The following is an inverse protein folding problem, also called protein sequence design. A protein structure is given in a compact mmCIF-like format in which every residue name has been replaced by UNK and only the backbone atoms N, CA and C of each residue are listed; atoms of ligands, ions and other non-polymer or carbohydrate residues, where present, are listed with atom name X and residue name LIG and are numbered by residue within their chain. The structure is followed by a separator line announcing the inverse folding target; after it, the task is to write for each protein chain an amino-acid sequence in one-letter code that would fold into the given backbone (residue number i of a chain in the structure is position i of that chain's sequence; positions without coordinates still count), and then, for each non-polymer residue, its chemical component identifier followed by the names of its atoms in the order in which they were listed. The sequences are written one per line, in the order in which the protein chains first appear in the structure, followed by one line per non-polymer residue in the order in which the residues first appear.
data_IF_581957371634
#
_entry.id   IF_581957371634
#
_cell.length_a   1.000
_cell.length_b   1.000
_cell.length_c   1.000
_cell.angle_alpha   90.00
_cell.angle_beta   90.00
_cell.angle_gamma   90.00
#
_symmetry.space_group_name_H-M   'P 1'
#
loop_
_entity.id
_entity.type
_entity.pdbx_description
1 polymer ?
#
# COMPACT_ATOMS: atom_id res chain seq x y z
N UNK A 1 -16.50 -15.58 14.53
CA UNK A 1 -16.13 -15.84 12.99
C UNK A 1 -14.73 -16.00 12.56
N UNK A 2 -13.47 -14.59 12.30
CA UNK A 2 -12.71 -15.04 12.79
C UNK A 2 -12.11 -16.32 13.61
N UNK A 3 -12.02 -16.38 14.52
CA UNK A 3 -11.99 -16.99 15.56
C UNK A 3 -12.06 -18.79 15.63
N UNK A 4 -13.10 -18.87 14.63
CA UNK A 4 -14.08 -20.51 14.27
C UNK A 4 -13.14 -20.67 13.10
N UNK A 5 -12.71 -19.90 12.00
CA UNK A 5 -12.11 -20.16 10.48
C UNK A 5 -10.82 -20.71 10.60
N UNK A 6 -10.93 -21.74 9.97
CA UNK A 6 -9.67 -22.21 9.20
C UNK A 6 -8.58 -21.37 8.76
N UNK A 7 -8.87 -20.13 8.14
CA UNK A 7 -8.57 -19.39 7.49
C UNK A 7 -7.07 -18.78 8.15
N UNK A 8 -6.31 -19.15 7.06
CA UNK A 8 -4.40 -18.79 7.58
C UNK A 8 -4.26 -17.40 6.92
N UNK A 9 -4.85 -16.94 5.77
CA UNK A 9 -4.17 -15.99 4.99
C UNK A 9 -5.41 -15.23 4.50
N UNK A 10 -5.87 -13.89 5.12
CA UNK A 10 -6.64 -12.69 4.62
C UNK A 10 -6.04 -11.64 4.02
N UNK A 11 -6.67 -11.42 2.88
CA UNK A 11 -7.00 -10.08 2.30
C UNK A 11 -7.96 -8.84 2.68
N UNK A 12 -7.32 -8.05 3.37
CA UNK A 12 -8.02 -6.95 3.40
C UNK A 12 -8.25 -5.94 2.94
N UNK A 13 -8.80 -5.44 1.78
CA UNK A 13 -9.30 -4.27 1.03
C UNK A 13 -10.11 -3.58 1.92
N UNK A 14 -9.74 -2.53 2.35
CA UNK A 14 -10.46 -1.42 3.23
C UNK A 14 -9.90 -0.36 3.78
N UNK A 15 -10.34 1.29 3.81
CA UNK A 15 -9.75 1.84 4.72
C UNK A 15 -9.49 1.70 5.74
N UNK A 16 -8.26 2.42 5.87
CA UNK A 16 -7.92 2.39 7.43
C UNK A 16 -8.39 2.47 8.51
N UNK A 17 -9.31 3.61 8.50
CA UNK A 17 -10.57 4.30 9.45
C UNK A 17 -11.95 3.19 9.46
N UNK A 18 -11.97 2.73 8.47
CA UNK A 18 -13.23 1.30 8.90
C UNK A 18 -12.61 0.12 9.52
N UNK A 19 -11.81 -0.14 9.11
CA UNK A 19 -10.98 -1.56 9.50
C UNK A 19 -10.67 -1.54 11.23
N UNK A 20 -10.57 -0.44 11.26
CA UNK A 20 -9.17 0.15 12.75
C UNK A 20 -10.25 -0.95 13.99
N UNK A 21 -11.42 0.09 13.96
CA UNK A 21 -12.67 -0.98 14.97
C UNK A 21 -12.03 -2.31 14.99
N UNK A 22 -12.22 -3.14 14.10
CA UNK A 22 -11.91 -4.11 13.57
C UNK A 22 -10.54 -4.51 14.46
N UNK A 23 -9.36 -3.90 13.78
CA UNK A 23 -8.24 -4.37 14.18
C UNK A 23 -7.42 -4.16 15.80
N UNK A 24 -8.78 -3.22 16.79
CA UNK A 24 -8.86 -2.86 18.19
C UNK A 24 -9.67 -4.28 18.41
N UNK A 25 -10.42 -4.93 18.44
CA UNK A 25 -11.12 -5.82 18.82
C UNK A 25 -9.88 -7.34 18.85
N UNK A 26 -9.42 -7.03 17.30
CA UNK A 26 -8.71 -8.02 17.12
C UNK A 26 -7.44 -8.39 18.39
N UNK A 27 -6.51 -7.20 18.42
CA UNK A 27 -5.64 -7.61 19.37
C UNK A 27 -5.90 -7.36 20.28
N UNK A 28 -7.20 -7.09 21.09
CA UNK A 28 -7.54 -7.07 22.63
C UNK A 28 -7.90 -8.49 23.07
N UNK A 29 -8.36 -9.17 21.83
CA UNK A 29 -8.60 -10.67 21.86
C UNK A 29 -7.70 -11.39 21.87
N UNK A 30 -6.45 -10.82 21.16
CA UNK A 30 -5.40 -11.94 21.21
C UNK A 30 -5.57 -12.60 20.38
N UNK A 31 -6.44 -12.40 19.05
CA UNK A 31 -6.41 -13.15 17.50
C UNK A 31 -5.05 -12.71 17.16
N UNK A 32 -4.33 -13.88 16.69
CA UNK A 32 -2.67 -14.60 16.63
C UNK A 32 -2.81 -15.34 14.90
N UNK A 33 -1.54 -15.28 14.74
CA UNK A 33 -1.45 -16.50 13.52
C UNK A 33 -2.13 -16.44 12.14
N UNK A 34 -2.79 -15.14 11.93
CA UNK A 34 -3.34 -14.96 10.64
C UNK A 34 -2.07 -14.35 9.97
N UNK A 35 -1.82 -14.27 8.31
CA UNK A 35 -1.19 -13.76 8.05
C UNK A 35 -1.89 -12.88 7.00
N UNK A 36 -1.78 -11.48 6.55
CA UNK A 36 -2.47 -10.22 6.59
C UNK A 36 -1.73 -10.03 5.20
N UNK A 37 -2.95 -9.86 4.05
CA UNK A 37 -2.59 -9.18 3.19
C UNK A 37 -3.10 -7.89 3.05
N UNK A 38 -2.35 -6.46 3.08
CA UNK A 38 -3.55 -5.29 3.32
C UNK A 38 -3.25 -4.18 1.95
N UNK A 39 -4.34 -3.61 1.90
CA UNK A 39 -4.84 -2.48 0.61
C UNK A 39 -3.58 -1.39 0.69
N UNK A 40 -3.02 -0.85 -0.16
CA UNK A 40 -2.53 0.75 0.19
C UNK A 40 -3.36 1.29 1.43
N UNK A 41 -4.35 1.40 1.40
CA UNK A 41 -5.42 2.11 2.47
C UNK A 41 -4.73 2.14 3.93
N UNK A 42 -3.72 1.35 4.62
CA UNK A 42 -3.60 0.76 5.24
C UNK A 42 -2.28 0.38 5.93
N UNK A 43 -1.44 -0.27 4.86
CA UNK A 43 -0.12 -0.92 4.84
C UNK A 43 0.84 0.13 5.52
N UNK A 44 0.69 1.33 5.27
CA UNK A 44 1.60 2.07 5.42
C UNK A 44 0.91 3.24 6.96
N UNK A 45 -0.10 3.34 7.14
CA UNK A 45 -0.62 3.73 7.79
C UNK A 45 -0.08 3.70 9.73
N UNK A 46 0.30 5.26 10.16
CA UNK A 46 0.77 4.54 11.57
C UNK A 46 0.21 4.11 12.34
N UNK A 47 -1.52 4.80 12.34
CA UNK A 47 -2.15 4.16 13.84
C UNK A 47 -2.25 2.68 14.17
N UNK A 48 -2.25 1.85 13.27
CA UNK A 48 -2.15 -0.02 13.55
C UNK A 48 -0.63 0.02 13.65
N UNK A 49 -0.13 0.16 13.24
CA UNK A 49 1.67 -0.12 13.52
C UNK A 49 2.47 0.23 14.22
N UNK A 50 1.87 -0.04 15.77
CA UNK A 50 2.23 -0.13 16.47
C UNK A 50 2.52 -1.68 17.39
N UNK A 51 3.67 -1.32 18.62
CA UNK A 51 4.49 -2.75 18.70
C UNK A 51 2.61 -3.43 20.00
N UNK A 52 1.30 -2.83 20.07
CA UNK A 52 0.84 -3.16 20.53
C UNK A 52 -0.37 -4.02 19.92
N UNK A 53 -0.31 -3.50 18.79
CA UNK A 53 -0.91 -4.25 17.81
C UNK A 53 -0.30 -5.40 16.61
N UNK A 54 1.06 -5.80 16.61
CA UNK A 54 2.44 -6.37 16.48
C UNK A 54 1.76 -7.77 16.27
N UNK A 55 1.48 -8.38 17.49
CA UNK A 55 1.43 -9.83 17.72
C UNK A 55 -0.18 -10.32 17.12
N UNK A 56 -1.50 -9.48 16.56
CA UNK A 56 -2.13 -9.92 15.60
C UNK A 56 -2.00 -9.63 14.19
N UNK A 57 -1.00 -8.42 13.86
CA UNK A 57 -0.70 -7.71 12.57
C UNK A 57 0.55 -7.94 12.03
N UNK A 58 1.44 -8.27 12.57
CA UNK A 58 2.81 -8.71 12.20
C UNK A 58 3.27 -9.31 11.26
N UNK A 59 3.84 -9.38 11.03
CA UNK A 59 4.19 -10.12 9.40
C UNK A 59 3.36 -9.57 8.22
N UNK A 60 2.78 -8.61 8.44
CA UNK A 60 1.45 -8.20 7.21
C UNK A 60 2.18 -8.11 5.69
N UNK A 61 2.16 -8.31 4.92
CA UNK A 61 2.46 -8.04 3.51
C UNK A 61 1.54 -7.32 2.59
N UNK A 62 2.15 -6.13 1.89
CA UNK A 62 0.98 -5.07 1.02
C UNK A 62 1.83 -4.67 0.29
N UNK A 63 1.12 -3.76 -0.55
CA UNK A 63 1.85 -3.02 -2.14
C UNK A 63 1.68 -1.61 -1.30
N UNK A 64 2.97 -0.41 -1.56
CA UNK A 64 3.21 0.65 -1.52
C UNK A 64 3.60 1.23 -2.95
N UNK A 65 3.21 2.21 -2.97
CA UNK A 65 3.49 3.12 -4.49
C UNK A 65 5.46 3.49 -4.25
N UNK A 66 6.17 2.99 -5.22
CA UNK A 66 7.74 3.13 -5.30
C UNK A 66 7.79 5.18 -4.81
N UNK A 67 8.83 4.48 -3.68
CA UNK A 67 9.05 6.03 -3.33
C UNK A 67 10.04 5.79 -4.40
N UNK A 68 10.02 7.13 -5.18
CA UNK A 68 10.77 8.18 -6.13
C UNK A 68 11.48 9.05 -5.48
N UNK A 69 12.67 9.56 -5.35
CA UNK A 69 13.22 10.87 -4.81
C UNK A 69 13.47 11.70 -6.16
N UNK A 70 12.19 12.67 -5.75
CA UNK A 70 12.62 14.09 -6.67
C UNK A 70 13.11 14.51 -6.50
N UNK A 71 14.58 15.17 -6.81
CA UNK A 71 15.76 16.22 -6.39
C UNK A 71 14.97 17.60 -6.67
N UNK A 72 14.88 18.33 -5.61
CA UNK A 72 14.98 20.16 -5.46
C UNK A 72 13.25 20.21 -5.25
N UNK A 73 12.65 19.30 -5.07
CA UNK A 73 10.83 19.16 -4.90
C UNK A 73 10.79 19.82 -3.27
N UNK A 74 11.92 19.43 -2.46
CA UNK A 74 11.22 19.74 -1.01
C UNK A 74 11.98 21.11 -1.03
N UNK A 75 12.92 21.65 -1.47
CA UNK A 75 13.35 23.10 -1.94
C UNK A 75 12.24 23.98 -2.67
N UNK A 76 12.09 23.66 -3.41
CA UNK A 76 10.41 23.84 -4.64
C UNK A 76 9.21 24.22 -3.46
N UNK A 77 8.86 23.45 -2.74
CA UNK A 77 7.89 23.14 -1.56
C UNK A 77 7.97 24.49 -0.49
N UNK A 78 8.87 24.37 -0.32
CA UNK A 78 9.16 25.40 0.89
C UNK A 78 9.42 27.00 0.34
N UNK A 79 10.02 27.03 -0.59
CA UNK A 79 10.10 28.52 -1.52
C UNK A 79 8.87 28.88 -2.30
N UNK A 80 7.80 28.30 -2.04
CA UNK A 80 6.27 28.38 -1.95
C UNK A 80 6.22 29.68 -1.31
N UNK A 81 5.50 30.77 -2.13
CA UNK A 81 5.76 32.23 -1.15
C UNK A 81 4.05 32.82 -1.60
N UNK A 82 3.13 32.97 -1.06
CA UNK A 82 1.93 33.18 -2.47
C UNK A 82 2.35 34.97 -1.92
N UNK A 83 2.77 35.36 -1.21
CA UNK A 83 3.07 37.02 -1.19
C UNK A 83 4.40 37.68 -1.84
N UNK A 84 5.17 36.34 -2.36
CA UNK A 84 6.56 36.85 -2.81
C UNK A 84 6.11 37.15 -4.04
N UNK A 85 4.99 37.04 -5.06
CA UNK A 85 4.57 37.15 -6.34
C UNK A 85 3.38 37.64 -6.48
N UNK A 86 2.67 38.68 -6.34
CA UNK A 86 1.94 39.08 -6.92
C UNK A 86 1.07 37.87 -7.95
N UNK A 87 1.71 38.08 -9.04
CA UNK A 87 1.23 37.11 -10.22
C UNK A 87 1.54 35.51 -9.95
N UNK A 88 1.64 34.86 -8.84
CA UNK A 88 1.70 33.40 -8.51
C UNK A 88 0.58 32.83 -9.32
N UNK A 89 0.72 32.36 -10.02
CA UNK A 89 -0.47 31.59 -10.52
C UNK A 89 -1.06 30.22 -10.14
N UNK A 90 -1.27 30.40 -8.66
CA UNK A 90 -1.75 29.17 -7.99
C UNK A 90 -3.05 28.38 -8.87
N UNK A 91 -3.89 29.34 -9.69
CA UNK A 91 -4.75 28.51 -10.82
C UNK A 91 -4.49 28.60 -12.02
N UNK A 92 -3.86 29.81 -12.45
CA UNK A 92 -3.11 29.86 -14.18
C UNK A 92 -2.18 28.50 -14.35
N UNK A 93 -1.34 28.37 -13.24
CA UNK A 93 -0.24 27.76 -13.85
C UNK A 93 -0.67 26.40 -13.43
N UNK A 94 -1.43 25.99 -12.80
CA UNK A 94 -1.85 24.91 -12.48
C UNK A 94 -2.58 24.32 -13.77
N UNK A 95 -3.26 24.64 -14.26
CA UNK A 95 -3.46 24.21 -15.43
C UNK A 95 -2.91 23.93 -17.09
N UNK A 96 -1.95 24.96 -17.00
CA UNK A 96 -1.05 24.80 -18.31
C UNK A 96 0.04 24.22 -17.68
N UNK A 97 0.15 23.04 -16.67
CA UNK A 97 1.25 21.83 -16.37
C UNK A 97 -0.07 20.68 -16.91
N UNK A 98 -1.31 21.23 -16.86
CA UNK A 98 -2.21 20.05 -16.80
C UNK A 98 -1.56 19.39 -18.54
N UNK A 99 -1.56 20.03 -19.34
CA UNK A 99 -1.58 19.45 -21.00
C UNK A 99 0.01 19.61 -21.15
N UNK A 100 1.10 19.87 -20.15
CA UNK A 100 2.33 19.21 -20.44
C UNK A 100 2.55 17.97 -19.64
N UNK A 101 1.73 17.87 -18.72
CA UNK A 101 2.37 16.64 -17.89
C UNK A 101 1.45 15.65 -18.90
N UNK A 102 0.67 15.37 -19.76
CA UNK A 102 0.57 14.31 -20.50
C UNK A 102 1.14 14.21 -21.50
N UNK A 103 2.32 14.53 -21.53
CA UNK A 103 3.14 14.38 -22.88
C UNK A 103 4.62 14.25 -22.31
N UNK A 104 4.78 14.36 -20.96
CA UNK A 104 6.09 13.60 -19.74
C UNK A 104 6.55 12.23 -20.43
N UNK A 105 7.69 12.29 -21.00
CA UNK A 105 8.40 11.01 -21.33
C UNK A 105 9.89 11.21 -20.97
N UNK A 106 10.15 10.77 -20.08
CA UNK A 106 12.00 11.07 -19.29
C UNK A 106 12.36 9.67 -19.20
N UNK A 107 13.45 9.30 -18.73
CA UNK A 107 14.17 8.93 -18.40
C UNK A 107 14.61 9.10 -16.87
N UNK A 108 14.44 9.00 -16.02
CA UNK A 108 14.82 9.86 -14.59
C UNK A 108 16.28 9.49 -14.17
N UNK A 109 17.15 9.72 -13.11
CA UNK A 109 18.81 9.66 -12.84
C UNK A 109 18.68 8.09 -12.28
N UNK A 110 17.81 7.27 -12.11
CA UNK A 110 18.09 5.75 -11.67
C UNK A 110 17.65 5.15 -12.75
N UNK A 111 17.26 5.57 -13.69
CA UNK A 111 17.13 4.33 -15.37
C UNK A 111 15.79 4.58 -15.44
N UNK A 112 14.63 4.74 -14.60
CA UNK A 112 13.34 4.17 -15.09
C UNK A 112 12.79 5.19 -15.73
N UNK A 113 11.72 4.65 -16.79
CA UNK A 113 11.08 5.48 -17.16
C UNK A 113 9.34 5.93 -17.01
N UNK A 114 9.75 7.22 -16.87
CA UNK A 114 8.59 8.31 -16.53
C UNK A 114 7.48 8.51 -17.57
N UNK A 115 6.29 8.19 -17.81
CA UNK A 115 5.54 8.47 -18.54
C UNK A 115 4.23 8.31 -18.04
N UNK A 116 3.15 8.94 -19.34
CA UNK A 116 1.62 8.69 -18.66
C UNK A 116 0.46 8.11 -20.26
N UNK A 117 0.30 6.89 -19.61
CA UNK A 117 -0.56 6.22 -21.00
C UNK A 117 -1.76 7.27 -21.52
N UNK A 118 -2.23 6.56 -22.17
CA UNK A 118 -3.71 7.33 -23.28
C UNK A 118 -4.34 7.54 -22.35
N UNK A 119 -4.20 6.90 -20.89
CA UNK A 119 -5.39 6.79 -19.95
C UNK A 119 -5.14 8.07 -18.93
N UNK A 120 -3.77 8.56 -18.82
CA UNK A 120 -3.12 9.19 -18.14
C UNK A 120 -3.02 8.60 -17.13
N UNK A 121 -2.69 7.36 -16.78
CA UNK A 121 -1.79 6.48 -15.86
C UNK A 121 -0.46 6.41 -16.07
N UNK A 122 0.10 6.48 -14.41
CA UNK A 122 1.46 6.04 -14.72
C UNK A 122 1.77 5.01 -14.72
N UNK A 123 3.69 4.77 -14.82
CA UNK A 123 3.66 3.12 -15.18
C UNK A 123 3.65 2.77 -13.17
N UNK A 124 2.80 1.34 -13.31
CA UNK A 124 2.94 0.99 -12.37
C UNK A 124 4.03 0.36 -11.64
N UNK A 125 4.68 0.92 -10.55
CA UNK A 125 5.43 0.52 -9.57
C UNK A 125 5.48 0.66 -8.06
N UNK A 126 5.55 -0.59 -7.81
CA UNK A 126 5.01 -0.95 -6.16
C UNK A 126 6.39 -1.19 -5.28
N UNK A 127 6.84 -1.31 -4.19
CA UNK A 127 7.20 -1.95 -3.26
C UNK A 127 6.57 -2.89 -2.47
N UNK A 128 6.68 -4.03 -2.20
CA UNK A 128 6.05 -4.82 -1.23
C UNK A 128 6.74 -4.92 -0.03
N UNK A 129 5.98 -4.48 0.74
CA UNK A 129 6.15 -4.09 2.25
C UNK A 129 6.03 -5.35 2.94
N UNK A 130 6.80 -5.95 3.97
CA UNK A 130 6.39 -6.86 5.29
C UNK A 130 6.61 -5.62 6.70
N UNK A 131 5.50 -6.18 7.48
CA UNK A 131 5.88 -5.42 9.15
C UNK A 131 6.72 -6.04 10.13
N UNK A 132 7.53 -6.10 10.18
CA UNK A 132 8.32 -6.22 10.98
C UNK A 132 8.45 -5.73 12.39
N UNK A 133 9.05 -6.38 13.60
CA UNK A 133 9.28 -5.57 14.58
C UNK A 133 11.03 -5.79 14.81
N UNK A 134 11.17 -4.22 14.95
CA UNK A 134 12.81 -3.92 15.51
C UNK A 134 13.19 -3.09 16.66
N UNK A 135 13.64 -3.34 17.41
CA UNK A 135 13.37 -2.54 18.73
C UNK A 135 12.41 -2.15 19.11
N UNK A 136 11.79 -3.07 19.80
CA UNK A 136 10.32 -2.38 19.92
C UNK A 136 9.35 -1.48 18.63
N UNK A 137 9.87 -1.17 17.93
CA UNK A 137 8.82 -0.33 16.74
C UNK A 137 9.07 -1.60 15.48
N UNK A 138 7.74 -1.24 15.23
CA UNK A 138 7.28 -1.79 14.02
C UNK A 138 7.90 -1.13 12.83
N UNK A 139 8.72 -1.87 11.72
CA UNK A 139 9.44 -1.48 10.68
C UNK A 139 8.67 -1.74 9.34
N UNK A 140 8.30 -0.99 8.40
CA UNK A 140 7.71 -1.41 7.03
C UNK A 140 9.00 -1.87 6.32
N UNK A 141 9.37 -2.98 6.01
CA UNK A 141 10.76 -3.69 5.07
C UNK A 141 10.30 -3.98 3.74
N UNK A 142 10.93 -3.35 3.20
CA UNK A 142 10.61 -3.84 1.85
C UNK A 142 11.50 -5.24 1.32
N UNK A 143 10.33 -6.50 0.95
CA UNK A 143 10.52 -7.55 0.87
C UNK A 143 10.50 -7.78 -0.84
N UNK A 144 9.96 -7.41 -1.69
CA UNK A 144 9.68 -6.64 -2.94
C UNK A 144 9.15 -5.87 -3.87
N UNK A 145 9.07 -6.36 -5.14
CA UNK A 145 8.77 -5.11 -5.87
C UNK A 145 7.74 -5.70 -7.21
N UNK A 146 7.12 -5.13 -7.47
CA UNK A 146 5.78 -5.78 -8.42
C UNK A 146 6.38 -4.31 -9.93
N UNK A 147 6.54 -4.67 -10.70
CA UNK A 147 6.92 -3.26 -11.57
C UNK A 147 6.33 -3.82 -13.30
N UNK A 148 6.06 -3.13 -13.90
CA UNK A 148 5.31 -2.75 -15.20
C UNK A 148 6.80 -2.53 -15.89
N UNK A 149 6.65 -3.36 -17.45
CA UNK A 149 7.76 -3.18 -18.09
C UNK A 149 7.73 -2.31 -19.32
N UNK A 150 8.54 -1.72 -19.69
CA UNK A 150 8.28 -0.70 -21.32
C UNK A 150 7.23 -2.12 -22.13
N UNK A 151 7.33 -3.27 -22.03
CA UNK A 151 6.88 -3.69 -23.01
C UNK A 151 5.09 -4.04 -22.74
N UNK A 152 4.61 -3.70 -21.65
CA UNK A 152 3.55 -4.02 -20.81
C UNK A 152 3.30 -5.25 -20.22
N UNK A 153 4.51 -6.04 -19.76
CA UNK A 153 4.74 -7.35 -18.96
C UNK A 153 4.95 -6.78 -17.84
N UNK A 154 4.34 -7.05 -16.82
CA UNK A 154 4.45 -7.02 -14.80
C UNK A 154 5.13 -8.47 -14.52
N UNK A 155 6.41 -7.47 -13.97
CA UNK A 155 7.24 -8.53 -12.74
C UNK A 155 6.71 -8.12 -11.23
N UNK A 156 6.73 -9.33 -11.15
CA UNK A 156 6.81 -9.86 -9.38
C UNK A 156 7.81 -10.06 -9.01
N UNK A 157 8.93 -9.65 -8.16
CA UNK A 157 9.98 -10.12 -7.72
C UNK A 157 9.85 -10.14 -6.55
N UNK A 158 9.86 -11.30 -5.39
CA UNK A 158 10.05 -10.91 -4.09
C UNK A 158 10.98 -11.92 -3.05
N UNK A 159 11.54 -11.27 -2.25
CA UNK A 159 13.07 -12.15 -1.77
C UNK A 159 12.57 -12.99 -0.20
N UNK A 160 11.74 -14.19 -0.17
CA UNK A 160 11.05 -14.82 0.35
C UNK A 160 12.08 -14.53 2.05
N UNK A 161 13.52 -14.44 2.00
CA UNK A 161 14.26 -14.85 2.70
C UNK A 161 13.92 -13.51 3.97
N UNK A 162 13.56 -12.21 3.24
CA UNK A 162 13.35 -11.42 4.24
C UNK A 162 11.89 -11.27 4.67
N UNK A 163 11.15 -12.28 4.49
CA UNK A 163 9.59 -12.12 4.64
C UNK A 163 9.66 -12.93 6.06
N UNK A 164 9.14 -11.84 7.10
CA UNK A 164 8.91 -12.12 8.43
C UNK A 164 6.96 -12.91 8.67
N UNK A 165 7.21 -13.94 9.05
CA UNK A 165 5.79 -15.12 8.61
C UNK A 165 5.12 -15.26 9.77
N UNK A 166 4.20 -14.89 9.99
CA UNK A 166 2.89 -14.76 11.29
C UNK A 166 2.53 -16.30 11.92
N UNK A 167 2.43 -17.21 10.63
CA UNK A 167 1.84 -18.83 10.65
C UNK A 167 2.62 -19.90 11.49
N UNK A 168 3.63 -19.22 11.40
CA UNK A 168 5.06 -20.32 11.95
C UNK A 168 5.75 -20.89 10.84
N UNK A 169 4.55 -21.37 9.68
CA UNK A 169 5.01 -22.88 8.68
C UNK A 169 4.72 -21.82 7.03
N UNK A 170 5.48 -22.47 6.52
CA UNK A 170 4.72 -22.42 4.78
C UNK A 170 3.69 -22.93 4.74
N UNK A 171 2.41 -22.32 4.62
CA UNK A 171 1.15 -22.94 4.36
C UNK A 171 1.48 -23.19 2.63
N UNK A 172 1.34 -24.83 2.67
CA UNK A 172 1.47 -25.37 1.55
C UNK A 172 0.02 -24.91 0.91
N UNK A 173 -0.11 -24.33 -0.55
CA UNK A 173 -1.06 -24.22 -1.23
C UNK A 173 -1.71 -25.32 -1.71
N UNK A 174 -2.96 -25.60 -0.93
CA UNK A 174 -3.78 -26.15 -1.54
C UNK A 174 -4.03 -25.84 -3.43
N UNK A 175 -4.32 -27.10 -4.01
CA UNK A 175 -4.28 -27.03 -5.32
C UNK A 175 -5.37 -27.09 -6.00
N UNK A 176 -6.57 -26.51 -5.23
CA UNK A 176 -8.18 -26.93 -5.13
C UNK A 176 -8.52 -25.73 -4.68
N UNK A 177 -8.28 -24.64 -5.73
CA UNK A 177 -9.40 -23.39 -5.58
C UNK A 177 -10.56 -24.12 -5.95
N UNK A 178 -11.41 -24.37 -4.93
CA UNK A 178 -13.07 -24.37 -5.86
C UNK A 178 -13.18 -23.13 -4.89
N UNK A 179 -14.35 -21.86 -5.65
CA UNK A 179 -15.07 -21.01 -5.22
C UNK A 179 -16.08 -20.94 -4.46
N UNK A 180 -15.88 -21.05 -2.74
CA UNK A 180 -16.79 -19.91 -2.43
C UNK A 180 -16.18 -19.70 -0.91
N UNK A 181 -15.31 -18.74 -0.94
CA UNK A 181 -15.31 -17.59 0.55
C UNK A 181 -14.19 -17.14 -0.05
N UNK A 182 -14.02 -16.37 -0.38
CA UNK A 182 -13.25 -14.82 -0.55
C UNK A 182 -13.83 -13.96 0.65
N UNK A 183 -14.04 -13.64 1.55
CA UNK A 183 -14.59 -13.16 2.60
C UNK A 183 -13.98 -11.93 2.01
N UNK A 184 -14.26 -10.98 1.06
CA UNK A 184 -14.22 -9.77 1.40
C UNK A 184 -15.45 -9.21 1.73
N UNK A 185 -14.87 -8.31 3.02
CA UNK A 185 -15.96 -7.85 3.93
C UNK A 185 -16.12 -6.11 3.07
N UNK A 186 -16.71 -6.55 1.93
CA UNK A 186 -18.00 -5.13 1.39
C UNK A 186 -19.51 -5.62 2.14
N UNK A 187 -19.57 -4.79 3.30
CA UNK A 187 -20.94 -4.60 3.82
C UNK A 187 -20.60 -2.82 4.06
N UNK A 188 -21.04 -1.82 2.73
CA UNK A 188 -21.66 -0.71 2.88
C UNK A 188 -22.89 -0.80 2.50
N UNK A 189 -23.77 -1.06 3.39
CA UNK A 189 -25.18 -1.21 3.43
C UNK A 189 -26.19 0.48 3.30
N UNK A 190 -26.07 1.51 2.79
CA UNK A 190 -26.33 2.29 2.96
C UNK A 190 -27.68 2.32 2.60
N UNK A 191 -28.65 1.94 3.97
CA UNK A 191 -29.89 1.95 4.43
C UNK A 191 -30.18 3.40 4.01
N UNK A 192 -30.88 3.98 3.18
CA UNK A 192 -32.10 5.36 3.33
C UNK A 192 -32.93 4.33 3.27
N UNK A 193 -34.03 4.10 4.89
CA UNK A 193 -34.62 4.55 5.46
C UNK A 193 -35.55 5.75 5.50
N UNK A 194 -36.09 6.90 4.78
CA UNK A 194 -37.37 7.50 4.54
C UNK A 194 -38.02 7.98 3.24
#
# INVERSE_FOLDING_TARGET
MIKQSSVKVILAFVPEGDFYPLMKELSRQNVTGIQWIASEAWITAARPSTPEMFPAFGGTLGFVVQKMAIPDLQSFLRNINPYADPNAAFVRDFWEVTDHIKHVNFRNRFGDSVFFDQDGDPPASYDIINWQLDNGKVQHVTVGQFISTQSGTYKLQIDEKKIVWMTGQMVKILKHFSPPAIMMILDIKHRNTN
#
